data_IF_971310838218
#
_entry.id   IF_971310838218
#
_cell.length_a   1.000
_cell.length_b   1.000
_cell.length_c   1.000
_cell.angle_alpha   90.00
_cell.angle_beta   90.00
_cell.angle_gamma   90.00
#
_symmetry.space_group_name_H-M   'P 1'
#
loop_
_entity.id
_entity.type
_entity.pdbx_description
1 polymer ?
#
# COMPACT_ATOMS: atom_id res chain seq x y z
N UNK A 1 -9.11 19.04 -4.85
CA UNK A 1 -7.87 19.14 -4.25
C UNK A 1 -7.30 20.58 -3.57
N UNK A 2 -6.83 21.05 -1.94
CA UNK A 2 -6.27 21.77 -1.81
C UNK A 2 -4.90 21.23 -1.54
N UNK A 3 -4.09 21.84 -2.37
CA UNK A 3 -2.57 21.53 -2.26
C UNK A 3 -1.39 22.53 -1.54
N UNK A 4 -0.58 21.92 -0.11
CA UNK A 4 0.09 22.60 0.30
C UNK A 4 0.83 23.51 -0.45
N UNK A 5 0.94 24.72 0.60
CA UNK A 5 2.57 25.93 0.02
C UNK A 5 3.67 25.00 -0.18
N UNK A 6 4.57 25.27 -1.23
CA UNK A 6 4.20 26.09 -2.76
C UNK A 6 3.62 25.64 -3.23
N UNK A 7 2.38 24.96 -3.24
CA UNK A 7 2.11 24.22 -4.84
C UNK A 7 0.48 25.05 -4.99
N UNK A 8 0.15 24.94 -6.36
CA UNK A 8 -1.04 25.22 -6.81
C UNK A 8 -1.25 24.66 -8.39
N UNK A 9 -2.75 24.17 -8.33
CA UNK A 9 -3.17 23.62 -9.41
C UNK A 9 -3.43 24.68 -10.52
N UNK A 10 -3.36 24.48 -11.80
CA UNK A 10 -3.36 25.28 -13.46
C UNK A 10 -4.07 24.51 -13.96
N UNK A 11 -4.79 25.38 -14.72
CA UNK A 11 -5.27 24.12 -16.08
C UNK A 11 -5.02 24.96 -17.07
N UNK A 12 -4.56 23.93 -18.22
CA UNK A 12 -3.68 23.92 -19.31
C UNK A 12 -4.78 23.46 -20.46
N UNK A 13 -4.83 24.43 -22.12
CA UNK A 13 -5.29 23.82 -22.66
C UNK A 13 -4.71 22.18 -23.38
N UNK A 14 -3.79 21.67 -23.66
CA UNK A 14 -3.01 20.85 -23.77
C UNK A 14 -2.77 19.40 -23.10
N UNK A 15 -3.37 20.08 -21.15
CA UNK A 15 -2.07 18.80 -20.64
C UNK A 15 -3.65 19.15 -19.61
N UNK A 16 -4.97 19.40 -19.62
CA UNK A 16 -5.51 19.50 -18.15
C UNK A 16 -4.90 19.69 -16.86
N UNK A 17 -5.29 19.73 -16.12
CA UNK A 17 -4.95 20.43 -14.60
C UNK A 17 -3.58 19.47 -14.85
N UNK A 18 -2.34 20.38 -13.72
CA UNK A 18 -1.12 20.16 -13.84
C UNK A 18 -0.96 21.06 -12.45
N UNK A 19 0.20 20.30 -11.63
CA UNK A 19 0.69 21.20 -10.69
C UNK A 19 1.81 22.16 -10.92
N UNK A 20 1.84 23.33 -10.55
CA UNK A 20 2.86 24.00 -10.44
C UNK A 20 3.49 24.55 -9.00
N UNK A 21 4.62 24.90 -8.85
CA UNK A 21 5.05 25.84 -7.88
C UNK A 21 4.94 27.19 -7.53
N UNK A 22 4.83 27.69 -7.00
CA UNK A 22 4.40 29.25 -6.40
C UNK A 22 5.49 29.84 -6.13
N UNK A 23 7.09 29.41 -6.06
CA UNK A 23 8.13 29.59 -5.77
C UNK A 23 9.20 29.06 -6.26
N UNK A 24 10.25 29.61 -6.38
CA UNK A 24 11.71 29.04 -6.93
C UNK A 24 11.87 28.09 -5.79
N UNK A 25 12.61 26.54 -6.60
CA UNK A 25 12.59 25.23 -5.95
C UNK A 25 13.84 24.73 -6.23
N UNK A 26 14.62 24.75 -4.95
CA UNK A 26 16.43 24.29 -4.70
C UNK A 26 16.03 22.57 -5.32
N UNK A 27 17.69 21.58 -5.28
CA UNK A 27 17.65 20.94 -5.45
C UNK A 27 17.51 20.43 -4.17
N UNK A 28 16.91 18.82 -4.09
CA UNK A 28 16.79 18.84 -2.62
C UNK A 28 15.58 19.15 -1.47
N UNK A 29 14.50 20.16 -1.79
CA UNK A 29 13.84 20.97 -1.65
C UNK A 29 12.47 19.66 -1.31
N UNK A 30 11.82 19.27 -0.38
CA UNK A 30 10.47 18.72 -0.29
C UNK A 30 9.66 19.19 -0.94
N UNK A 31 8.58 18.45 -2.32
CA UNK A 31 7.23 18.95 -2.36
C UNK A 31 6.37 19.30 -2.37
N UNK A 32 6.49 17.81 -1.64
CA UNK A 32 4.55 16.98 -1.24
C UNK A 32 5.31 15.63 -0.73
N UNK A 33 4.37 16.08 0.44
CA UNK A 33 4.48 15.03 1.42
C UNK A 33 3.03 14.49 1.44
N UNK A 34 2.46 13.31 1.25
CA UNK A 34 1.40 12.95 1.53
C UNK A 34 1.46 11.29 1.77
N UNK A 35 0.25 10.58 2.30
CA UNK A 35 -0.19 9.41 2.59
C UNK A 35 -0.90 9.09 1.41
N UNK A 36 -0.97 7.76 0.64
CA UNK A 36 -1.80 7.36 -0.43
C UNK A 36 -3.09 7.28 0.33
N UNK A 37 -4.14 7.54 -0.41
CA UNK A 37 -5.10 7.46 -0.19
C UNK A 37 -5.98 5.67 0.45
N UNK A 38 -5.21 4.87 -0.65
CA UNK A 38 -5.48 3.54 -0.17
C UNK A 38 -4.15 2.88 -0.92
N UNK A 39 -3.94 1.42 -0.49
CA UNK A 39 -2.70 1.18 -1.54
C UNK A 39 -3.05 -0.61 -1.61
N UNK A 40 -2.85 -0.63 -3.47
CA UNK A 40 -3.04 -1.92 -3.51
C UNK A 40 -2.24 -2.82 -3.82
N UNK A 41 -1.44 -3.72 -2.91
CA UNK A 41 -0.41 -4.67 -3.07
C UNK A 41 -0.14 -5.59 -4.21
N UNK A 42 0.53 -5.45 -4.93
CA UNK A 42 1.30 -6.48 -6.06
C UNK A 42 1.83 -7.83 -5.23
N UNK A 43 0.44 -9.05 -6.36
CA UNK A 43 0.55 -10.29 -5.75
C UNK A 43 1.54 -10.93 -5.42
N UNK A 44 3.14 -10.20 -6.53
CA UNK A 44 4.06 -10.75 -6.75
C UNK A 44 4.93 -10.16 -5.08
N UNK A 45 4.41 -9.06 -4.41
CA UNK A 45 5.16 -8.37 -3.34
C UNK A 45 4.10 -8.29 -1.84
N UNK A 46 3.21 -9.41 -2.17
CA UNK A 46 1.74 -9.17 -1.18
C UNK A 46 2.80 -9.73 0.04
N UNK A 47 3.65 -10.80 0.11
CA UNK A 47 4.78 -11.38 1.28
C UNK A 47 5.40 -10.29 1.83
N UNK A 48 6.08 -9.21 1.22
CA UNK A 48 7.38 -8.07 1.24
C UNK A 48 6.76 -7.23 1.77
N UNK A 49 5.52 -6.93 1.58
CA UNK A 49 4.86 -5.46 2.08
C UNK A 49 3.85 -5.83 3.09
N UNK A 50 3.64 -4.54 3.80
CA UNK A 50 2.87 -4.02 5.48
C UNK A 50 1.62 -3.75 5.22
N UNK A 51 0.46 -4.60 5.33
CA UNK A 51 -1.26 -4.41 4.45
C UNK A 51 -1.49 -2.89 5.97
N UNK A 52 -0.94 -3.13 6.64
CA UNK A 52 -1.56 -1.95 7.44
C UNK A 52 -0.70 -0.67 7.25
N UNK A 53 -1.77 0.44 7.24
CA UNK A 53 -1.69 1.70 6.83
C UNK A 53 -1.39 2.54 8.22
N UNK A 54 -0.67 3.21 8.35
CA UNK A 54 0.51 3.88 7.54
C UNK A 54 1.70 3.12 7.12
N UNK A 55 1.83 2.10 8.00
CA UNK A 55 2.89 1.59 8.07
C UNK A 55 3.41 0.89 6.45
N UNK A 56 3.40 0.27 5.74
CA UNK A 56 3.56 -0.51 4.13
C UNK A 56 4.93 -0.64 4.29
N UNK A 57 5.22 -1.36 5.10
CA UNK A 57 7.06 -1.36 5.43
C UNK A 57 7.28 -2.57 4.54
N UNK A 58 8.46 -2.20 3.85
CA UNK A 58 8.93 -3.56 2.83
C UNK A 58 10.06 -4.62 3.68
N UNK A 59 9.82 -5.71 3.52
CA UNK A 59 11.56 -6.86 4.15
C UNK A 59 12.37 -6.76 3.16
N UNK A 60 13.62 -5.87 3.11
CA UNK A 60 14.15 -5.86 2.83
C UNK A 60 14.71 -7.19 2.09
N UNK A 61 14.84 -7.97 3.49
CA UNK A 61 15.21 -9.76 3.42
C UNK A 61 13.83 -10.69 3.59
N UNK A 62 13.42 -11.97 2.74
CA UNK A 62 12.70 -12.88 3.47
C UNK A 62 11.27 -11.96 2.57
N UNK A 63 10.95 -12.94 3.30
CA UNK A 63 9.21 -12.45 3.69
C UNK A 63 8.19 -12.29 5.08
N UNK A 64 7.36 -11.60 5.52
CA UNK A 64 6.72 -11.80 6.71
C UNK A 64 6.04 -12.81 6.64
N UNK A 65 6.56 -13.62 8.27
CA UNK A 65 5.16 -14.22 8.70
C UNK A 65 4.30 -14.33 9.33
N UNK A 66 3.96 -13.29 9.88
CA UNK A 66 2.46 -12.62 10.39
C UNK A 66 1.72 -12.35 9.55
N UNK A 67 0.53 -13.24 8.96
CA UNK A 67 -0.63 -12.69 8.08
C UNK A 67 -2.29 -13.62 8.41
N UNK A 68 -2.74 -12.77 7.54
CA UNK A 68 -4.60 -13.58 8.11
C UNK A 68 -4.56 -14.73 7.52
N UNK A 69 -4.10 -15.96 8.54
CA UNK A 69 -4.51 -17.27 7.68
C UNK A 69 -6.36 -17.39 7.06
N UNK A 70 -7.25 -16.64 7.30
CA UNK A 70 -8.12 -16.70 6.25
C UNK A 70 -8.28 -16.05 4.66
N UNK A 71 -7.81 -15.23 4.51
CA UNK A 71 -7.59 -15.06 3.15
C UNK A 71 -6.35 -15.08 2.44
N UNK A 72 -5.44 -15.63 3.75
CA UNK A 72 -3.59 -15.39 3.09
C UNK A 72 -3.70 -14.43 2.09
N UNK A 73 -4.18 -13.22 2.21
CA UNK A 73 -3.78 -11.80 1.14
C UNK A 73 -3.31 -10.73 1.90
N UNK A 74 -3.15 -10.49 3.32
CA UNK A 74 -2.61 -9.46 4.41
C UNK A 74 -1.61 -10.32 5.15
N UNK A 75 -0.60 -9.39 4.85
CA UNK A 75 1.08 -9.68 5.51
C UNK A 75 0.87 -8.69 6.52
N UNK A 76 1.66 -8.68 7.37
CA UNK A 76 2.21 -7.45 8.14
C UNK A 76 3.54 -8.25 8.98
N UNK A 77 4.43 -6.46 8.76
CA UNK A 77 6.05 -6.87 9.65
C UNK A 77 5.83 -7.30 11.64
N UNK A 78 4.16 -6.75 12.18
CA UNK A 78 4.26 -7.51 13.35
C UNK A 78 2.58 -7.50 13.82
N UNK A 79 2.60 -7.73 14.95
CA UNK A 79 0.97 -8.05 15.56
C UNK A 79 0.54 -6.92 15.92
N UNK A 80 1.10 -5.83 16.07
CA UNK A 80 0.64 -4.48 16.44
C UNK A 80 -0.15 -3.79 15.25
N UNK A 81 0.46 -3.96 13.98
CA UNK A 81 0.10 -3.66 12.33
C UNK A 81 -1.16 -4.78 12.46
N UNK A 82 -1.55 -6.03 12.53
CA UNK A 82 -2.27 -6.97 12.30
C UNK A 82 -3.53 -6.84 12.91
N UNK A 83 -3.09 -6.18 14.00
CA UNK A 83 -4.15 -5.86 15.29
C UNK A 83 -4.76 -4.34 14.85
N UNK A 84 -3.88 -3.22 14.40
CA UNK A 84 -4.48 -2.23 13.88
C UNK A 84 -5.22 -2.48 12.36
N UNK A 85 -5.00 -3.20 11.79
CA UNK A 85 -5.69 -3.09 10.68
C UNK A 85 -7.04 -4.39 10.76
N UNK A 86 -7.11 -4.62 11.86
CA UNK A 86 -8.00 -5.99 12.06
C UNK A 86 -9.45 -5.60 11.99
N UNK A 87 -10.00 -4.89 12.31
CA UNK A 87 -11.45 -4.08 11.85
C UNK A 87 -11.47 -3.65 10.24
N UNK A 88 -10.31 -2.49 9.82
CA UNK A 88 -10.95 -2.73 8.78
C UNK A 88 -10.25 -4.07 7.72
N UNK A 89 -9.45 -5.09 7.89
CA UNK A 89 -9.22 -5.95 7.01
C UNK A 89 -10.24 -7.18 7.22
N UNK A 90 -11.11 -6.80 8.44
CA UNK A 90 -12.94 -7.91 8.72
C UNK A 90 -13.50 -7.62 7.65
N UNK A 91 -13.60 -6.47 7.11
CA UNK A 91 -14.75 -5.62 6.45
C UNK A 91 -14.11 -6.39 4.75
N UNK A 92 -13.11 -6.50 4.48
CA UNK A 92 -12.66 -7.30 2.87
C UNK A 92 -11.93 -8.21 2.87
N UNK A 93 -11.65 -9.40 4.22
CA UNK A 93 -10.89 -10.50 3.80
C UNK A 93 -11.52 -11.76 3.20
N UNK A 94 -12.97 -11.59 3.34
CA UNK A 94 -13.32 -12.94 2.48
C UNK A 94 -13.61 -12.11 0.72
N UNK A 95 -13.37 -10.89 0.87
CA UNK A 95 -13.38 -10.50 -0.57
C UNK A 95 -11.89 -10.54 -1.27
N UNK A 96 -10.85 -10.21 -0.45
CA UNK A 96 -10.00 -10.90 -0.88
C UNK A 96 -9.48 -12.20 -1.17
N UNK A 97 -10.19 -12.88 0.16
CA UNK A 97 -9.88 -14.79 -0.35
C UNK A 97 -10.46 -15.13 -1.49
N UNK A 98 -11.78 -14.12 -2.37
CA UNK A 98 -12.14 -14.93 -3.44
C UNK A 98 -11.38 -13.97 -4.59
N UNK A 99 -10.36 -13.13 -4.27
CA UNK A 99 -9.76 -12.30 -5.39
C UNK A 99 -8.67 -13.14 -5.82
N UNK A 100 -8.49 -14.56 -5.01
CA UNK A 100 -7.48 -14.99 -4.99
C UNK A 100 -7.23 -15.95 -6.10
N UNK A 101 -8.41 -16.54 -6.21
CA UNK A 101 -8.69 -17.27 -7.47
C UNK A 101 -8.91 -16.76 -8.77
N UNK A 102 -8.96 -15.10 -9.01
CA UNK A 102 -9.10 -14.25 -9.74
C UNK A 102 -7.79 -13.77 -9.95
N UNK A 103 -6.95 -13.50 -9.28
CA UNK A 103 -5.48 -13.37 -9.37
C UNK A 103 -4.64 -14.43 -9.92
N UNK A 104 -4.96 -15.85 -10.36
CA UNK A 104 -4.57 -17.02 -10.53
C UNK A 104 -4.63 -16.78 -12.42
N UNK A 105 -5.65 -16.65 -12.99
CA UNK A 105 -6.14 -16.17 -14.02
C UNK A 105 -5.60 -14.82 -14.90
N UNK A 106 -5.75 -13.84 -14.09
CA UNK A 106 -5.75 -12.08 -14.54
C UNK A 106 -4.87 -11.69 -13.85
N UNK A 107 -3.81 -11.84 -13.65
CA UNK A 107 -2.61 -11.44 -12.78
C UNK A 107 -2.64 -9.82 -13.09
N UNK A 108 -2.51 -9.70 -14.30
CA UNK A 108 -2.36 -7.91 -14.41
C UNK A 108 -3.24 -6.96 -14.00
N UNK A 109 -4.72 -7.65 -14.15
CA UNK A 109 -5.78 -7.09 -13.47
C UNK A 109 -6.11 -7.18 -12.09
N UNK A 110 -6.02 -8.18 -11.48
CA UNK A 110 -6.19 -8.45 -10.31
C UNK A 110 -5.34 -7.40 -9.58
N UNK A 111 -3.94 -6.83 -9.66
CA UNK A 111 -3.75 -5.97 -8.85
C UNK A 111 -4.34 -4.56 -9.13
N UNK A 112 -5.30 -3.99 -10.26
CA UNK A 112 -5.75 -2.93 -10.54
C UNK A 112 -7.25 -3.32 -9.93
N UNK A 113 -8.45 -4.75 -9.90
CA UNK A 113 -9.00 -4.53 -9.19
C UNK A 113 -8.88 -4.45 -7.71
N UNK A 114 -7.48 -5.47 -6.99
CA UNK A 114 -7.27 -5.04 -5.30
C UNK A 114 -6.72 -3.63 -5.25
N UNK A 115 -6.63 -2.44 -6.24
CA UNK A 115 -6.10 -1.10 -5.68
C UNK A 115 -7.84 -0.65 -5.40
N UNK A 116 -8.65 -1.00 -6.68
CA UNK A 116 -10.25 -0.63 -6.67
C UNK A 116 -10.77 -0.79 -5.31
N UNK A 117 -10.88 -1.96 -5.14
CA UNK A 117 -11.36 -2.53 -3.71
C UNK A 117 -10.43 -2.01 -2.78
N UNK A 118 -9.45 -1.50 -2.26
CA UNK A 118 -8.51 -1.15 -1.09
C UNK A 118 -9.29 0.73 -1.03
N UNK A 119 -9.69 1.42 -2.42
CA UNK A 119 -10.06 2.61 -2.60
C UNK A 119 -11.56 2.71 -2.26
N UNK A 120 -12.51 1.23 -2.65
CA UNK A 120 -13.73 1.66 -1.38
C UNK A 120 -13.82 1.41 -0.34
N UNK A 121 -12.73 0.25 0.15
CA UNK A 121 -12.91 -0.39 1.42
C UNK A 121 -12.27 1.07 2.42
N UNK A 122 -11.35 2.11 1.77
CA UNK A 122 -10.96 3.37 2.18
C UNK A 122 -12.00 4.25 2.60
N UNK A 123 -12.94 4.29 1.80
CA UNK A 123 -14.28 5.22 1.62
C UNK A 123 -15.20 4.99 2.66
N UNK A 124 -15.51 3.22 2.75
CA UNK A 124 -16.48 2.49 3.40
C UNK A 124 -15.89 2.83 4.84
N UNK A 125 -14.46 3.11 5.27
CA UNK A 125 -13.75 3.54 6.78
C UNK A 125 -14.15 5.06 7.15
N UNK A 126 -13.88 5.51 5.95
CA UNK A 126 -14.61 6.88 5.96
C UNK A 126 -15.71 7.29 6.75
N UNK A 127 -16.53 6.43 5.69
CA UNK A 127 -17.79 7.30 5.93
C UNK A 127 -18.59 6.81 6.91
N UNK A 128 -17.81 5.78 7.86
CA UNK A 128 -17.97 5.52 9.38
C UNK A 128 -17.18 6.15 10.16
N UNK A 129 -16.91 7.60 10.13
CA UNK A 129 -16.01 8.40 10.97
C UNK A 129 -14.50 7.78 11.30
N UNK A 130 -13.96 6.81 11.00
CA UNK A 130 -12.78 5.73 11.42
C UNK A 130 -11.52 6.55 11.31
N UNK A 131 -11.61 7.71 10.15
CA UNK A 131 -10.56 8.34 9.76
C UNK A 131 -10.30 9.55 10.21
N UNK A 132 -9.61 9.34 11.68
CA UNK A 132 -9.37 10.22 12.42
C UNK A 132 -8.47 11.70 11.87
N UNK A 133 -8.70 12.69 11.89
CA UNK A 133 -7.19 13.90 11.24
C UNK A 133 -6.76 14.07 12.60
N UNK A 134 -5.62 13.59 12.17
CA UNK A 134 -3.84 13.70 12.53
C UNK A 134 -4.12 14.25 14.35
N UNK A 135 -4.06 12.84 15.25
CA UNK A 135 -3.43 13.45 16.51
C UNK A 135 -2.34 12.20 16.57
N UNK A 136 -1.26 13.17 16.26
CA UNK A 136 -0.21 11.89 16.64
C UNK A 136 0.89 10.85 16.66
N UNK A 137 1.04 10.50 15.77
CA UNK A 137 1.92 8.72 15.41
C UNK A 137 2.41 9.10 16.82
N UNK A 138 2.69 8.29 17.33
CA UNK A 138 3.95 7.92 17.91
C UNK A 138 4.99 7.60 17.08
N UNK A 139 5.94 7.94 17.10
CA UNK A 139 7.71 8.16 16.29
C UNK A 139 8.01 7.53 17.48
N UNK A 140 7.71 6.26 17.85
CA UNK A 140 8.18 4.94 18.77
C UNK A 140 8.18 3.56 18.22
N UNK A 141 8.82 3.46 17.07
CA UNK A 141 9.65 2.46 16.78
C UNK A 141 10.30 2.45 17.45
N UNK A 142 10.37 2.07 18.73
CA UNK A 142 12.08 1.96 19.46
C UNK A 142 12.95 0.79 18.59
N UNK A 143 13.85 1.32 18.48
CA UNK A 143 14.88 0.72 17.96
C UNK A 143 14.89 -0.64 17.60
N UNK A 144 14.70 -1.52 17.07
CA UNK A 144 14.79 -2.99 17.09
C UNK A 144 16.03 -3.67 17.91
N UNK A 145 15.60 -4.13 18.48
CA UNK A 145 17.23 -4.69 19.29
C UNK A 145 17.66 -5.72 18.49
N UNK A 146 18.64 -5.22 17.93
CA UNK A 146 20.15 -6.00 17.38
C UNK A 146 20.18 -7.32 17.98
N UNK A 147 19.72 -8.46 18.62
CA UNK A 147 19.78 -9.02 19.26
C UNK A 147 19.90 -10.58 18.57
N UNK A 148 21.13 -10.77 18.11
CA UNK A 148 21.46 -11.72 17.67
C UNK A 148 21.55 -12.56 18.70
N UNK A 149 21.11 -13.24 19.40
CA UNK A 149 21.25 -14.38 20.37
C UNK A 149 19.85 -15.29 20.25
N UNK A 150 19.54 -16.65 20.15
CA UNK A 150 18.76 -17.04 19.96
C UNK A 150 19.49 -18.07 21.01
N UNK A 151 19.38 -17.98 22.13
CA UNK A 151 19.66 -19.36 22.85
C UNK A 151 18.54 -20.61 23.05
N UNK A 152 19.71 -21.81 22.65
CA UNK A 152 19.08 -23.25 22.77
C UNK A 152 18.17 -23.61 23.77
N UNK A 153 16.91 -23.36 23.14
CA UNK A 153 15.98 -24.35 23.71
C UNK A 153 15.98 -25.76 22.65
N UNK A 154 16.47 -27.16 22.73
CA UNK A 154 16.83 -28.27 21.93
C UNK A 154 15.63 -28.83 21.64
N UNK A 155 15.31 -29.28 20.40
CA UNK A 155 15.14 -30.64 20.05
C UNK A 155 15.72 -30.68 18.93
N UNK A 156 16.45 -31.99 18.31
CA UNK A 156 16.93 -32.97 17.67
C UNK A 156 15.91 -33.75 16.96
N UNK A 157 16.05 -34.03 15.95
CA UNK A 157 17.32 -34.29 14.56
C UNK A 157 16.46 -34.24 13.61
N UNK A 158 17.47 -34.28 12.34
CA UNK A 158 17.04 -34.79 11.27
C UNK A 158 17.51 -33.88 10.08
N UNK A 159 19.20 -34.18 9.80
CA UNK A 159 20.02 -34.11 8.82
C UNK A 159 19.75 -33.44 7.80
N UNK A 160 19.87 -32.07 6.80
CA UNK A 160 20.67 -32.13 5.46
C UNK A 160 21.44 -31.04 5.30
N UNK A 161 22.68 -31.18 5.47
CA UNK A 161 23.44 -30.33 5.08
C UNK A 161 23.78 -29.61 3.59
N UNK A 162 23.81 -28.24 3.24
CA UNK A 162 24.39 -27.51 2.21
C UNK A 162 25.12 -26.05 2.46
N UNK A 163 26.14 -26.57 2.51
CA UNK A 163 27.14 -25.30 2.72
C UNK A 163 27.48 -24.07 2.06
N UNK A 164 27.25 -22.93 2.78
CA UNK A 164 27.61 -21.61 2.11
C UNK A 164 29.23 -21.46 2.28
N UNK A 165 29.05 -20.59 1.24
CA UNK A 165 29.72 -19.93 1.02
C UNK A 165 29.56 -18.05 1.22
N UNK A 166 30.14 -17.42 1.85
CA UNK A 166 29.11 -15.96 1.54
C UNK A 166 30.41 -15.18 0.60
N UNK A 167 28.99 -14.53 0.20
CA UNK A 167 29.31 -13.62 -1.19
C UNK A 167 29.47 -12.10 -0.24
N UNK A 168 30.95 -11.64 -0.67
CA UNK A 168 31.12 -10.66 0.04
C UNK A 168 29.99 -9.28 0.16
N UNK A 169 30.37 -7.68 1.05
CA UNK A 169 29.70 -6.83 0.59
C UNK A 169 30.31 -6.26 -0.08
N UNK A 170 29.68 -5.22 -0.93
CA UNK A 170 29.88 -4.03 -1.64
C UNK A 170 28.75 -3.45 -1.91
N UNK A 171 28.59 -2.38 -1.11
CA UNK A 171 28.06 -0.87 -0.89
C UNK A 171 27.02 -1.08 -2.19
N UNK A 172 25.99 -0.66 -1.13
CA UNK A 172 24.77 0.64 -1.94
C UNK A 172 23.79 0.84 -0.44
N UNK A 173 24.51 2.06 0.13
CA UNK A 173 23.77 2.99 0.75
C UNK A 173 23.60 3.91 -0.31
N UNK A 174 21.93 3.98 -0.37
CA UNK A 174 21.46 4.53 -1.35
C UNK A 174 20.02 4.55 -1.29
N UNK A 175 19.14 5.43 -1.18
CA UNK A 175 17.90 5.80 -1.32
C UNK A 175 16.85 4.23 -0.77
N UNK A 176 16.85 5.09 0.61
CA UNK A 176 15.31 4.53 1.33
C UNK A 176 15.42 4.98 2.63
N UNK A 177 15.38 6.72 2.74
CA UNK A 177 14.75 7.08 3.76
C UNK A 177 13.86 6.66 4.78
N UNK A 178 13.46 5.97 5.83
CA UNK A 178 12.12 5.70 6.78
C UNK A 178 11.60 7.03 7.11
N UNK A 179 10.40 6.64 6.52
CA UNK A 179 9.11 7.68 6.63
C UNK A 179 9.30 8.60 7.85
N UNK A 180 10.28 8.31 8.56
CA UNK A 180 10.37 9.03 10.13
C UNK A 180 10.78 10.01 10.52
N UNK A 181 11.12 10.80 9.52
CA UNK A 181 12.54 11.34 10.24
C UNK A 181 12.42 12.95 9.23
N UNK A 182 10.83 13.36 8.24
CA UNK A 182 10.72 14.39 7.59
C UNK A 182 9.81 15.02 7.63
N UNK A 183 10.09 16.37 8.94
CA UNK A 183 8.80 17.48 9.38
C UNK A 183 8.66 17.88 8.34
N UNK A 184 7.60 18.11 7.15
CA UNK A 184 7.16 18.37 6.03
C UNK A 184 5.65 19.06 6.65
N UNK A 185 5.51 19.83 5.79
CA UNK A 185 4.05 20.88 5.53
C UNK A 185 3.00 19.31 4.74
N UNK A 186 2.01 18.76 5.41
CA UNK A 186 1.82 18.02 5.00
C UNK A 186 0.58 18.13 4.49
N UNK A 187 0.43 18.14 2.98
CA UNK A 187 -1.54 17.34 3.15
C UNK A 187 -2.34 17.00 3.71
N UNK A 188 -3.17 17.38 4.58
CA UNK A 188 -3.82 16.14 4.96
C UNK A 188 -3.88 14.73 4.33
N UNK A 189 -4.63 14.23 5.28
CA UNK A 189 -5.21 12.82 4.37
C UNK A 189 -6.02 13.50 3.17
N UNK A 190 -5.23 12.33 1.72
CA UNK A 190 -6.82 12.38 0.93
C UNK A 190 -7.76 11.75 1.32
N UNK A 191 -8.36 12.40 0.40
CA UNK A 191 -10.14 12.08 0.99
C UNK A 191 -10.53 11.39 0.01
N UNK A 192 -11.50 10.67 -0.23
CA UNK A 192 -12.22 9.84 -1.02
C UNK A 192 -12.68 11.27 -2.32
N UNK A 193 -13.36 12.13 -1.90
CA UNK A 193 -13.35 13.26 -2.60
C UNK A 193 -12.30 13.09 -3.70
N UNK A 194 -10.92 13.70 -3.34
CA UNK A 194 -9.67 13.59 -3.74
C UNK A 194 -9.28 12.67 -5.07
N UNK A 195 -10.16 11.51 -4.83
CA UNK A 195 -9.53 10.56 -5.79
C UNK A 195 -11.12 10.58 -7.15
N UNK A 196 -12.20 10.60 -6.80
CA UNK A 196 -13.14 11.19 -7.30
C UNK A 196 -13.03 12.31 -8.51
N UNK A 197 -12.31 13.29 -7.67
CA UNK A 197 -11.58 14.60 -8.64
C UNK A 197 -10.94 13.91 -9.47
N UNK A 198 -10.10 12.77 -9.72
CA UNK A 198 -8.94 12.26 -10.83
C UNK A 198 -10.16 11.67 -11.91
N UNK A 199 -9.72 12.67 -12.63
CA UNK A 199 -10.60 12.47 -14.20
C UNK A 199 -9.64 11.24 -14.60
N UNK A 200 -10.48 10.09 -15.30
CA UNK A 200 -10.28 9.05 -15.75
C UNK A 200 -10.69 9.48 -16.74
N UNK A 201 -9.92 9.48 -17.92
CA UNK A 201 -10.23 8.85 -19.95
C UNK A 201 -10.94 8.04 -20.50
N UNK A 202 -11.96 7.90 -19.60
CA UNK A 202 -12.47 6.62 -20.03
C UNK A 202 -13.23 6.97 -21.63
N UNK A 203 -13.80 7.84 -21.68
CA UNK A 203 -13.99 8.60 -23.04
C UNK A 203 -13.07 8.31 -24.52
N UNK A 204 -12.06 7.76 -23.80
CA UNK A 204 -10.94 7.85 -24.91
C UNK A 204 -10.68 6.00 -24.95
N UNK A 205 -11.49 5.22 -24.49
CA UNK A 205 -11.41 4.01 -24.16
C UNK A 205 -11.89 3.30 -25.76
N UNK A 206 -11.02 2.41 -26.20
CA UNK A 206 -11.19 2.01 -27.21
C UNK A 206 -13.02 0.45 -27.17
N UNK A 207 -13.79 0.00 -28.22
CA UNK A 207 -14.45 -0.40 -28.21
C UNK A 207 -14.03 -2.12 -28.08
N UNK A 208 -12.81 -2.27 -28.21
CA UNK A 208 -12.39 -3.76 -27.80
C UNK A 208 -11.81 -3.61 -26.11
N UNK A 209 -11.54 -2.29 -25.36
CA UNK A 209 -10.90 -2.10 -24.32
C UNK A 209 -12.54 -2.46 -23.67
N UNK A 210 -13.03 -1.69 -24.10
CA UNK A 210 -14.90 -1.56 -22.93
C UNK A 210 -15.78 -3.26 -22.97
N UNK A 211 -15.28 -3.62 -24.10
CA UNK A 211 -15.78 -5.66 -24.45
C UNK A 211 -14.59 -6.24 -23.31
N UNK A 212 -13.67 -5.89 -23.52
CA UNK A 212 -12.43 -6.83 -22.47
C UNK A 212 -12.58 -6.44 -20.93
N UNK A 213 -12.95 -5.34 -20.49
CA UNK A 213 -13.44 -5.13 -18.86
C UNK A 213 -14.85 -5.50 -19.01
N UNK A 214 -15.97 -5.66 -19.81
CA UNK A 214 -17.60 -6.15 -19.67
C UNK A 214 -17.12 -7.65 -19.65
N UNK A 215 -16.70 -8.58 -19.92
CA UNK A 215 -16.35 -9.92 -19.55
C UNK A 215 -16.33 -10.40 -18.15
N UNK A 216 -15.86 -9.31 -17.12
CA UNK A 216 -15.43 -9.64 -15.70
C UNK A 216 -16.54 -8.75 -14.88
N UNK A 217 -17.04 -7.97 -15.66
CA UNK A 217 -18.20 -7.42 -15.07
C UNK A 217 -19.00 -8.18 -13.83
N UNK A 218 -19.48 -9.11 -14.18
CA UNK A 218 -20.83 -10.22 -12.88
C UNK A 218 -19.85 -10.13 -12.07
N UNK A 219 -18.78 -10.69 -12.18
CA UNK A 219 -17.48 -11.39 -11.26
C UNK A 219 -17.00 -10.01 -10.22
N UNK A 220 -16.59 -8.75 -11.13
CA UNK A 220 -16.30 -7.21 -10.83
C UNK A 220 -17.70 -6.92 -9.59
N UNK A 221 -18.50 -7.02 -10.12
CA UNK A 221 -19.91 -6.25 -9.19
C UNK A 221 -20.25 -6.95 -7.62
N UNK A 222 -20.30 -8.29 -8.07
CA UNK A 222 -20.33 -9.26 -7.44
C UNK A 222 -19.21 -9.11 -6.08
N UNK A 223 -17.69 -8.91 -6.59
CA UNK A 223 -16.67 -8.46 -5.27
C UNK A 223 -16.76 -7.61 -4.98
N UNK A 224 -17.26 -6.36 -5.34
CA UNK A 224 -17.27 -4.59 -4.86
C UNK A 224 -18.70 -4.57 -4.13
N UNK A 225 -19.71 -5.57 -4.19
CA UNK A 225 -21.26 -5.61 -3.24
C UNK A 225 -20.65 -6.07 -2.30
N UNK A 226 -19.44 -6.81 -1.77
CA UNK A 226 -19.55 -7.27 -0.29
C UNK A 226 -18.23 -6.45 0.17
N UNK A 227 -18.18 -5.57 -0.61
CA UNK A 227 -17.57 -4.12 0.60
C UNK A 227 -18.21 -3.11 0.77
#
# INVERSE_FOLDING_TARGET
MQLPSPLEVLETQNRGRIVVSTRELHSGDPILTTYPYAVGVLDSHRKRLCSSLPCSLYARKGYFSIHCVRCDQSFYCSQACMWRDAGKHELVCETLKRLRSFSAKERDRASLVRLALMVLLEYRWESMGHRKSRREFPSKHGTIPQNNQVERAGFNDGSSTCTSEPASDEDVEGLFTPWSNVMVNSSGFSTFGDVMDLQSHTESWTSEQWKDWEKHESFLVSLFRSV
#
